data_IF_897059157049
#
_entry.id   IF_897059157049
#
_cell.length_a   1.000
_cell.length_b   1.000
_cell.length_c   1.000
_cell.angle_alpha   90.00
_cell.angle_beta   90.00
_cell.angle_gamma   90.00
#
_symmetry.space_group_name_H-M   'P 1'
#
loop_
_entity.id
_entity.type
_entity.pdbx_description
1 polymer ?
#
# COMPACT_ATOMS: atom_id res chain seq x y z
N UNK A 1 -0.15 5.04 0.35
CA UNK A 1 0.65 4.68 1.25
C UNK A 1 -0.31 4.06 2.39
N UNK A 2 -0.12 3.36 2.85
CA UNK A 2 -0.68 2.49 4.40
C UNK A 2 -0.20 1.34 4.79
N UNK A 3 -0.50 1.55 6.40
CA UNK A 3 0.04 0.16 6.99
C UNK A 3 -0.62 -0.98 6.41
N UNK A 4 -0.32 -2.37 6.86
CA UNK A 4 -0.94 -3.35 6.64
C UNK A 4 -0.51 -4.61 7.45
N UNK A 5 -1.18 -4.80 8.87
CA UNK A 5 -0.69 -5.90 9.56
C UNK A 5 -0.83 -7.42 8.80
N UNK A 6 0.28 -7.89 9.14
CA UNK A 6 0.54 -9.46 8.15
C UNK A 6 1.18 -10.31 9.52
N UNK A 7 0.70 -11.73 9.23
CA UNK A 7 1.16 -13.05 9.95
C UNK A 7 2.34 -13.39 9.41
N UNK A 8 3.97 -13.29 9.88
CA UNK A 8 5.06 -13.06 10.00
C UNK A 8 5.54 -14.73 9.16
N UNK A 9 5.01 -15.46 10.33
CA UNK A 9 4.92 -17.11 10.39
C UNK A 9 4.79 -17.99 9.76
N UNK A 10 3.48 -17.68 9.06
CA UNK A 10 2.79 -17.88 7.88
C UNK A 10 2.88 -18.14 6.60
N UNK A 11 3.95 -17.08 6.85
CA UNK A 11 4.66 -16.41 5.02
C UNK A 11 4.88 -17.57 4.34
N UNK A 12 6.03 -18.40 5.11
CA UNK A 12 6.85 -19.49 3.82
C UNK A 12 5.58 -20.04 3.67
N UNK A 13 4.37 -20.75 4.30
CA UNK A 13 3.22 -21.57 4.08
C UNK A 13 2.55 -20.72 2.59
N UNK A 14 2.36 -19.53 2.53
CA UNK A 14 1.76 -18.74 1.23
C UNK A 14 2.77 -18.63 0.52
N UNK A 15 3.66 -18.56 0.43
CA UNK A 15 4.91 -18.73 -0.56
C UNK A 15 5.05 -20.07 -1.18
N UNK A 16 4.59 -21.00 -0.72
CA UNK A 16 4.70 -22.30 -0.88
C UNK A 16 4.03 -23.01 -1.45
N UNK A 17 2.47 -22.06 -1.54
CA UNK A 17 1.14 -22.87 -2.09
C UNK A 17 1.58 -23.06 -3.74
N UNK A 18 0.87 -24.40 -3.89
CA UNK A 18 1.75 -25.20 -5.12
C UNK A 18 0.76 -24.23 -5.81
N UNK A 19 -0.63 -24.62 -6.48
CA UNK A 19 -1.16 -23.21 -7.57
C UNK A 19 -0.59 -22.57 -7.40
N UNK A 20 -0.08 -21.46 -8.41
CA UNK A 20 0.28 -20.20 -8.60
C UNK A 20 -0.80 -19.25 -8.70
N UNK A 21 -1.94 -19.62 -9.11
CA UNK A 21 -3.18 -18.50 -8.74
C UNK A 21 -3.40 -18.50 -8.06
N UNK A 22 -3.46 -19.27 -6.56
CA UNK A 22 -4.14 -19.06 -5.38
C UNK A 22 -2.96 -18.60 -4.63
N UNK A 23 -1.93 -17.64 -5.27
CA UNK A 23 -0.82 -17.09 -4.57
C UNK A 23 -1.61 -15.30 -3.94
N UNK A 24 -2.18 -15.13 -5.09
CA UNK A 24 -2.84 -14.12 -4.72
C UNK A 24 -3.99 -14.30 -3.73
N UNK A 25 -4.27 -14.76 -3.39
CA UNK A 25 -5.57 -14.78 -2.32
C UNK A 25 -4.87 -15.91 -1.13
N UNK A 26 -3.85 -16.00 -0.80
CA UNK A 26 -2.75 -16.61 -0.07
C UNK A 26 -1.89 -15.21 0.58
N UNK A 27 -1.91 -14.61 -0.18
CA UNK A 27 -0.87 -13.68 0.15
C UNK A 27 -2.07 -12.59 0.52
N UNK A 28 -3.52 -12.33 0.29
CA UNK A 28 -4.60 -12.03 1.02
C UNK A 28 -4.75 -12.71 2.39
N UNK A 29 -4.48 -13.91 2.56
CA UNK A 29 -4.89 -14.57 3.87
C UNK A 29 -3.76 -14.32 4.83
N UNK A 30 -2.29 -13.62 4.23
CA UNK A 30 -1.52 -13.53 5.48
C UNK A 30 -1.91 -11.91 6.20
N UNK A 31 -2.89 -11.26 5.25
CA UNK A 31 -3.09 -9.76 5.94
C UNK A 31 -4.31 -9.76 6.65
N UNK A 32 -3.91 -9.05 8.30
CA UNK A 32 -5.22 -9.32 9.04
C UNK A 32 -6.04 -7.90 9.54
N UNK A 33 -6.89 -8.28 9.91
CA UNK A 33 -7.56 -7.03 10.08
C UNK A 33 -7.46 -6.31 11.06
N UNK A 34 -7.12 -5.04 11.35
CA UNK A 34 -6.51 -3.81 11.74
C UNK A 34 -7.69 -3.76 13.03
N UNK A 35 -9.07 -3.95 12.55
CA UNK A 35 -10.19 -3.30 13.14
C UNK A 35 -10.51 -4.73 13.91
N UNK A 36 -10.03 -6.07 14.51
CA UNK A 36 -10.17 -7.00 14.92
C UNK A 36 -9.58 -6.99 16.31
N UNK A 37 -10.38 -6.99 17.06
CA UNK A 37 -9.79 -6.75 18.65
C UNK A 37 -8.75 -8.08 18.94
N UNK A 38 -8.78 -8.98 18.41
CA UNK A 38 -8.01 -10.15 18.58
C UNK A 38 -6.61 -10.07 18.23
N UNK A 39 -6.76 -9.06 16.85
CA UNK A 39 -5.56 -8.45 16.31
C UNK A 39 -4.30 -7.67 17.09
N UNK A 40 -5.68 -6.64 17.28
CA UNK A 40 -5.17 -5.34 18.02
C UNK A 40 -4.49 -5.81 19.36
N UNK A 41 -5.19 -6.15 20.17
CA UNK A 41 -4.38 -7.16 21.20
C UNK A 41 -3.32 -7.91 21.15
N UNK A 42 -3.22 -8.63 20.13
CA UNK A 42 -1.77 -9.46 19.33
C UNK A 42 -0.41 -8.74 19.24
N UNK A 43 -1.39 -7.49 18.03
CA UNK A 43 -0.32 -6.49 17.84
C UNK A 43 0.42 -5.80 18.62
N UNK A 44 -0.19 -5.50 19.86
CA UNK A 44 0.11 -4.76 20.91
C UNK A 44 1.35 -5.78 21.58
N UNK A 45 1.12 -6.94 21.90
CA UNK A 45 1.86 -7.91 22.70
C UNK A 45 3.31 -7.83 22.16
N UNK A 46 3.20 -7.89 20.56
CA UNK A 46 4.33 -8.03 19.85
C UNK A 46 5.27 -6.69 19.44
N UNK A 47 4.37 -5.53 20.25
CA UNK A 47 5.61 -4.31 20.99
C UNK A 47 4.90 -3.45 19.72
N UNK A 48 4.05 -3.15 18.55
CA UNK A 48 3.28 -2.43 17.53
C UNK A 48 2.72 -0.85 18.58
N UNK A 49 3.14 -0.14 18.17
CA UNK A 49 2.92 1.08 18.97
C UNK A 49 1.23 1.37 18.52
N UNK A 50 0.75 2.28 18.84
CA UNK A 50 -0.82 2.33 19.49
C UNK A 50 -1.07 3.45 17.24
N UNK A 51 0.19 4.16 17.42
CA UNK A 51 0.07 5.16 16.42
C UNK A 51 -0.02 4.32 14.96
N UNK A 52 0.81 2.84 14.75
CA UNK A 52 1.12 1.87 13.86
C UNK A 52 -0.33 1.14 13.40
N UNK A 53 -0.95 0.90 14.90
CA UNK A 53 -2.41 0.70 14.54
C UNK A 53 -3.58 1.47 14.41
N UNK A 54 -2.94 2.70 14.51
CA UNK A 54 -4.41 3.59 13.92
C UNK A 54 -3.98 3.65 12.39
N UNK A 55 -2.79 4.14 12.32
CA UNK A 55 -2.31 4.25 10.66
C UNK A 55 -2.67 2.24 9.73
N UNK A 56 -3.36 1.71 10.68
CA UNK A 56 -3.31 0.29 9.70
C UNK A 56 -4.74 0.50 9.50
N UNK A 57 -5.56 0.95 10.89
CA UNK A 57 -7.08 0.90 10.67
C UNK A 57 -7.73 2.38 9.55
N UNK A 58 -6.65 2.90 9.60
CA UNK A 58 -6.95 3.64 8.56
C UNK A 58 -6.32 3.81 6.77
N UNK A 59 -5.41 2.97 6.97
CA UNK A 59 -4.85 1.99 5.57
C UNK A 59 -5.94 2.38 4.24
N UNK A 60 -5.05 3.15 3.15
CA UNK A 60 -5.88 3.21 2.64
C UNK A 60 -5.64 2.41 1.14
N UNK A 61 -4.41 1.54 2.07
CA UNK A 61 -3.84 0.59 1.06
C UNK A 61 -4.89 -0.82 1.52
N UNK A 62 -5.21 -1.27 2.81
CA UNK A 62 -5.47 -1.73 3.25
C UNK A 62 -7.34 -2.23 2.62
N UNK A 63 -7.80 -1.05 2.64
CA UNK A 63 -9.09 -0.62 2.28
C UNK A 63 -9.41 -1.30 0.40
N UNK A 64 -8.37 -0.65 -0.12
CA UNK A 64 -8.16 -1.01 -1.65
C UNK A 64 -7.67 -2.73 -1.92
N UNK A 65 -6.63 -3.35 -1.21
CA UNK A 65 -6.25 -4.35 -1.33
C UNK A 65 -7.13 -5.80 -0.76
N UNK A 66 -7.83 -5.25 0.05
CA UNK A 66 -8.42 -6.38 1.23
C UNK A 66 -9.97 -5.88 1.50
N UNK A 67 -10.90 -5.14 1.40
CA UNK A 67 -11.97 -4.29 1.63
C UNK A 67 -13.02 -4.27 0.20
N UNK A 68 -12.28 -3.69 -0.72
CA UNK A 68 -12.82 -3.45 -1.78
C UNK A 68 -12.40 -4.65 -2.87
N UNK A 69 -11.11 -5.29 -2.92
CA UNK A 69 -10.53 -5.92 -3.80
C UNK A 69 -10.11 -5.58 -5.03
N UNK A 70 -9.78 -4.39 -5.02
CA UNK A 70 -9.00 -3.58 -6.55
C UNK A 70 -7.96 -3.65 -6.75
N UNK A 71 -7.49 -3.73 -5.82
CA UNK A 71 -5.59 -3.82 -5.45
C UNK A 71 -5.10 -5.12 -5.63
N UNK A 72 -4.09 -5.21 -6.65
CA UNK A 72 -3.29 -6.87 -6.82
C UNK A 72 -1.84 -6.55 -6.60
N UNK A 73 -1.06 -7.71 -6.25
CA UNK A 73 0.36 -7.63 -6.77
C UNK A 73 0.71 -7.80 -7.87
N UNK A 74 1.96 -7.76 -8.24
CA UNK A 74 3.12 -7.63 -9.13
C UNK A 74 3.19 -8.73 -9.40
N UNK A 75 3.43 -9.74 -10.52
CA UNK A 75 3.67 -11.29 -10.71
C UNK A 75 3.74 -11.77 -9.23
N UNK A 76 2.37 -12.26 -8.81
CA UNK A 76 2.22 -13.39 -7.91
C UNK A 76 3.28 -14.49 -7.69
N UNK A 77 3.53 -14.90 -9.29
CA UNK A 77 4.20 -16.28 -9.30
C UNK A 77 5.59 -16.80 -9.05
N UNK A 78 6.16 -15.27 -8.99
CA UNK A 78 7.36 -14.96 -8.12
C UNK A 78 7.82 -15.24 -7.11
N UNK A 79 6.67 -15.61 -6.14
CA UNK A 79 6.39 -16.29 -4.93
C UNK A 79 7.32 -15.09 -4.04
N UNK A 80 7.54 -14.02 -4.04
CA UNK A 80 8.58 -12.90 -3.33
C UNK A 80 7.67 -12.66 -1.96
N UNK A 81 5.92 -12.24 -2.46
CA UNK A 81 4.91 -11.48 -2.05
C UNK A 81 5.40 -10.44 -1.41
N UNK A 82 4.92 -10.05 -3.08
CA UNK A 82 5.49 -8.23 -3.13
C UNK A 82 4.14 -7.41 -2.11
N UNK A 83 4.52 -6.40 -1.85
CA UNK A 83 3.97 -5.61 -0.90
C UNK A 83 3.22 -4.38 -1.78
N UNK A 84 3.82 -4.16 -2.87
CA UNK A 84 3.40 -3.17 -3.78
C UNK A 84 2.58 -3.58 -4.74
N UNK A 85 1.16 -3.21 -4.94
CA UNK A 85 0.25 -3.87 -5.38
C UNK A 85 -0.25 -2.63 -6.16
N UNK A 86 -1.17 -2.93 -7.53
CA UNK A 86 -1.47 -1.94 -8.12
C UNK A 86 -3.25 -2.52 -8.49
N UNK A 87 -3.59 -1.15 -8.96
CA UNK A 87 -4.90 -1.19 -9.96
C UNK A 87 -4.96 -1.45 -10.91
N UNK A 88 -5.84 -2.14 -11.52
CA UNK A 88 -6.06 -2.52 -13.06
C UNK A 88 -5.95 -1.46 -14.00
N UNK A 89 -5.91 -0.68 -15.06
CA UNK A 89 -6.76 0.28 -15.69
C UNK A 89 -7.70 -0.42 -16.40
N UNK A 90 -8.73 0.91 -16.48
CA UNK A 90 -9.48 1.10 -17.87
C UNK A 90 -9.53 1.22 -18.99
N UNK A 91 -9.75 0.69 -19.70
CA UNK A 91 -9.19 0.55 -20.89
C UNK A 91 -10.70 1.05 -22.11
N UNK A 92 -10.16 2.13 -23.08
CA UNK A 92 -11.26 2.39 -23.95
C UNK A 92 -11.92 0.82 -24.30
N UNK A 93 -13.42 0.72 -24.65
CA UNK A 93 -14.15 -0.31 -25.53
C UNK A 93 -13.94 -0.11 -26.99
N UNK A 94 -13.42 -1.35 -27.84
CA UNK A 94 -13.36 -1.29 -29.10
C UNK A 94 -14.94 -0.53 -29.59
N UNK A 95 -15.75 -1.77 -29.26
CA UNK A 95 -17.72 -1.72 -29.83
C UNK A 95 -17.44 -0.16 -29.27
N UNK A 96 -17.31 1.03 -28.59
CA UNK A 96 -17.41 2.09 -28.33
C UNK A 96 -17.70 3.05 -29.95
N UNK A 97 -16.43 2.37 -31.34
CA UNK A 97 -16.54 3.08 -32.10
C UNK A 97 -17.61 2.69 -33.33
N UNK A 98 -18.11 1.58 -33.24
CA UNK A 98 -19.26 1.09 -34.52
C UNK A 98 -20.50 1.24 -34.14
N UNK A 99 -21.11 2.04 -32.98
CA UNK A 99 -21.90 3.03 -32.73
C UNK A 99 -23.55 2.07 -32.57
N UNK A 100 -23.54 1.29 -31.71
CA UNK A 100 -24.74 0.71 -30.92
C UNK A 100 -24.80 0.19 -29.52
N UNK A 101 -25.76 0.80 -29.18
CA UNK A 101 -26.38 0.44 -27.95
C UNK A 101 -26.00 0.48 -26.54
N UNK A 102 -24.95 0.75 -26.43
CA UNK A 102 -23.95 1.09 -24.72
C UNK A 102 -24.82 2.64 -23.80
N UNK A 103 -25.25 3.22 -24.92
CA UNK A 103 -25.68 4.44 -23.98
C UNK A 103 -27.45 4.07 -23.70
N UNK A 104 -27.84 2.98 -24.49
CA UNK A 104 -29.41 2.71 -24.05
C UNK A 104 -29.65 1.81 -23.22
N UNK A 105 -28.68 1.02 -22.65
CA UNK A 105 -29.01 -0.41 -21.76
C UNK A 105 -27.52 -0.07 -20.84
N UNK A 106 -27.94 0.16 -19.59
CA UNK A 106 -26.87 0.70 -18.58
C UNK A 106 -26.54 -0.67 -18.13
N UNK A 107 -26.68 -1.98 -18.14
CA UNK A 107 -26.68 -2.80 -17.92
C UNK A 107 -25.18 -3.75 -19.32
N UNK A 108 -24.94 -2.68 -20.37
CA UNK A 108 -23.89 -3.27 -21.01
C UNK A 108 -22.70 -2.82 -20.37
N UNK A 109 -22.63 -2.12 -19.33
CA UNK A 109 -21.08 -2.04 -18.76
C UNK A 109 -20.62 -3.49 -18.68
N UNK A 110 -20.95 -4.19 -17.91
CA UNK A 110 -20.47 -5.27 -17.66
C UNK A 110 -19.54 -6.70 -19.13
N UNK A 111 -20.62 -6.79 -20.25
CA UNK A 111 -20.08 -7.41 -21.13
C UNK A 111 -18.94 -6.96 -21.78
N UNK A 112 -18.83 -5.20 -21.87
CA UNK A 112 -18.03 -3.91 -22.31
C UNK A 112 -16.91 -4.59 -21.91
N UNK A 113 -16.53 -4.72 -20.62
CA UNK A 113 -15.39 -4.98 -19.97
C UNK A 113 -14.68 -6.06 -20.54
N UNK A 114 -14.86 -6.75 -21.13
CA UNK A 114 -14.51 -8.28 -22.53
C UNK A 114 -13.78 -7.92 -23.32
N UNK A 115 -14.19 -6.44 -23.90
CA UNK A 115 -13.94 -5.79 -25.08
C UNK A 115 -13.52 -4.77 -24.73
N UNK A 116 -12.90 -4.63 -23.97
CA UNK A 116 -11.75 -3.99 -24.01
C UNK A 116 -10.40 -3.78 -24.60
N UNK A 117 -10.10 -2.48 -25.02
CA UNK A 117 -8.78 -3.10 -26.17
C UNK A 117 -7.53 -3.32 -25.38
N UNK A 118 -7.26 -2.89 -23.98
CA UNK A 118 -6.42 -3.70 -23.52
C UNK A 118 -7.06 -5.16 -23.28
N UNK A 119 -6.93 -6.34 -23.41
CA UNK A 119 -7.29 -7.57 -23.02
C UNK A 119 -7.33 -7.95 -21.64
N UNK A 120 -8.27 -8.46 -21.03
CA UNK A 120 -8.25 -8.86 -19.55
C UNK A 120 -7.32 -9.89 -19.15
N UNK A 121 -6.96 -10.97 -20.36
CA UNK A 121 -6.01 -12.04 -20.19
C UNK A 121 -4.64 -10.98 -19.45
N UNK A 122 -3.96 -10.17 -20.46
CA UNK A 122 -2.87 -9.41 -20.10
C UNK A 122 -2.63 -9.28 -18.85
N UNK A 123 -3.50 -8.56 -18.25
CA UNK A 123 -3.91 -7.97 -17.03
C UNK A 123 -3.20 -9.20 -15.90
N UNK A 124 -4.31 -10.22 -16.28
CA UNK A 124 -4.64 -11.34 -15.03
C UNK A 124 -3.04 -11.94 -15.59
N UNK A 125 -2.43 -12.14 -16.23
CA UNK A 125 -0.84 -12.75 -16.08
C UNK A 125 -0.13 -12.01 -15.65
N UNK A 126 -0.14 -10.60 -15.31
CA UNK A 126 0.86 -9.89 -15.12
C UNK A 126 0.30 -9.32 -13.44
N UNK A 127 -1.09 -9.89 -13.10
CA UNK A 127 -1.36 -9.33 -11.51
C UNK A 127 -2.36 -10.52 -10.81
N UNK A 128 -2.35 -11.34 -11.44
CA UNK A 128 -3.18 -12.38 -10.88
C UNK A 128 -2.75 -14.18 -11.18
N UNK A 129 -1.54 -14.01 -11.94
CA UNK A 129 -0.94 -15.43 -12.53
C UNK A 129 -1.67 -15.76 -13.25
N UNK A 130 -2.13 -15.05 -14.15
CA UNK A 130 -3.59 -15.53 -15.15
C UNK A 130 -4.75 -15.72 -14.75
N UNK A 131 -5.26 -15.45 -13.63
CA UNK A 131 -6.56 -15.46 -13.10
C UNK A 131 -7.79 -14.19 -13.61
N UNK A 132 -8.29 -14.03 -14.91
CA UNK A 132 -8.69 -13.51 -15.54
C UNK A 132 -10.12 -13.08 -14.95
N UNK A 133 -11.01 -13.96 -14.01
CA UNK A 133 -12.01 -13.44 -13.16
C UNK A 133 -12.07 -12.69 -12.34
N UNK A 134 -10.90 -12.70 -11.12
CA UNK A 134 -10.82 -11.65 -10.47
C UNK A 134 -10.41 -10.48 -11.30
N UNK A 135 -9.45 -10.30 -12.16
CA UNK A 135 -9.44 -9.19 -12.69
C UNK A 135 -10.84 -8.33 -13.08
N UNK A 136 -11.52 -9.17 -13.94
CA UNK A 136 -12.68 -8.87 -14.40
C UNK A 136 -13.57 -8.17 -13.34
N UNK A 137 -13.67 -8.51 -11.76
CA UNK A 137 -14.56 -8.10 -11.19
C UNK A 137 -14.22 -6.78 -10.44
N UNK A 138 -12.68 -6.65 -10.27
CA UNK A 138 -12.15 -5.48 -10.14
C UNK A 138 -12.74 -4.16 -11.02
N UNK A 139 -12.64 -4.64 -12.32
CA UNK A 139 -12.57 -4.12 -13.49
C UNK A 139 -14.40 -3.46 -13.52
N UNK A 140 -15.15 -4.38 -13.00
CA UNK A 140 -16.62 -4.38 -12.98
C UNK A 140 -17.09 -3.22 -11.56
N UNK A 141 -15.96 -3.26 -10.58
CA UNK A 141 -16.17 -3.13 -9.43
C UNK A 141 -15.77 -0.82 -9.89
N UNK A 142 -14.66 -0.83 -10.26
CA UNK A 142 -14.60 0.60 -10.71
C UNK A 142 -15.63 1.70 -11.89
N UNK A 143 -16.02 0.40 -13.24
CA UNK A 143 -16.75 0.81 -14.26
C UNK A 143 -18.51 0.82 -13.29
N UNK A 144 -18.81 0.36 -12.32
CA UNK A 144 -20.44 0.61 -11.24
C UNK A 144 -20.04 1.40 -10.69
N UNK A 145 -18.67 1.97 -9.93
CA UNK A 145 -18.23 3.23 -9.26
C UNK A 145 -18.55 4.37 -9.97
N UNK A 146 -17.70 4.30 -11.48
CA UNK A 146 -17.80 5.15 -12.10
C UNK A 146 -19.61 5.72 -12.48
N UNK A 147 -20.05 4.66 -13.10
CA UNK A 147 -21.99 4.75 -13.46
C UNK A 147 -22.86 5.26 -12.42
N UNK A 148 -22.05 4.63 -11.32
CA UNK A 148 -23.12 5.38 -9.55
C UNK A 148 -22.62 6.93 -9.37
N UNK A 149 -21.42 7.29 -10.04
CA UNK A 149 -20.76 8.52 -9.61
C UNK A 149 -21.28 9.66 -11.24
N UNK A 150 -21.62 9.21 -11.79
CA UNK A 150 -21.92 9.85 -13.21
C UNK A 150 -23.16 10.61 -12.88
N UNK A 151 -24.31 9.14 -12.44
CA UNK A 151 -25.72 9.31 -11.95
C UNK A 151 -25.85 10.52 -11.26
N UNK A 152 -25.50 10.62 -9.80
CA UNK A 152 -25.03 11.54 -8.97
C UNK A 152 -24.91 13.09 -9.36
N UNK A 153 -23.74 12.97 -10.34
CA UNK A 153 -23.41 14.18 -10.68
C UNK A 153 -24.38 15.03 -11.75
N UNK A 154 -25.09 14.22 -12.28
CA UNK A 154 -26.09 14.88 -13.56
C UNK A 154 -27.45 14.65 -13.29
N UNK A 155 -27.71 14.48 -11.84
CA UNK A 155 -28.82 14.35 -11.39
C UNK A 155 -29.74 13.46 -12.23
N UNK A 156 -29.24 12.32 -12.43
CA UNK A 156 -30.38 11.04 -13.12
C UNK A 156 -30.84 10.38 -11.90
N UNK A 157 -31.65 9.19 -12.25
CA UNK A 157 -32.24 8.27 -10.83
C UNK A 157 -31.12 7.18 -11.68
N UNK A 158 -30.87 6.64 -9.92
CA UNK A 158 -29.87 5.61 -10.24
C UNK A 158 -30.46 4.21 -9.51
N UNK A 159 -30.81 3.05 -10.11
CA UNK A 159 -31.72 2.11 -9.31
C UNK A 159 -29.83 1.35 -8.39
N UNK A 160 -30.53 1.62 -7.32
CA UNK A 160 -28.81 1.08 -6.02
C UNK A 160 -29.14 -0.27 -6.02
N UNK A 161 -30.31 -1.10 -6.76
CA UNK A 161 -30.47 -2.54 -6.27
C UNK A 161 -29.26 -3.19 -7.47
N UNK A 162 -28.51 -1.98 -8.26
CA UNK A 162 -27.58 -2.69 -9.27
C UNK A 162 -25.92 -2.73 -8.64
N UNK A 163 -26.21 -1.73 -7.68
CA UNK A 163 -25.36 -2.19 -6.76
C UNK A 163 -24.77 -3.51 -6.12
N UNK A 164 -25.41 -4.46 -6.15
CA UNK A 164 -25.55 -5.60 -5.07
C UNK A 164 -25.04 -6.83 -6.11
N UNK A 165 -24.95 -6.65 -7.60
CA UNK A 165 -24.16 -7.08 -8.37
C UNK A 165 -22.75 -7.38 -8.12
N UNK A 166 -21.91 -6.00 -7.92
CA UNK A 166 -20.65 -5.83 -7.68
C UNK A 166 -20.21 -6.13 -5.99
N UNK A 167 -21.25 -6.65 -5.24
CA UNK A 167 -21.19 -6.60 -3.72
C UNK A 167 -21.16 -5.50 -3.30
N UNK A 168 -21.59 -4.17 -3.89
CA UNK A 168 -20.93 -2.91 -3.15
C UNK A 168 -22.15 -2.44 -2.50
N UNK A 169 -21.79 -1.23 -1.72
CA UNK A 169 -23.01 -0.53 -1.29
C UNK A 169 -22.33 0.61 -1.25
N UNK A 170 -23.55 1.43 -1.71
CA UNK A 170 -23.91 3.20 -1.88
C UNK A 170 -22.85 4.36 -1.02
N UNK A 171 -22.37 3.49 0.48
CA UNK A 171 -21.59 3.89 1.37
C UNK A 171 -20.32 3.71 1.03
N UNK A 172 -19.90 2.41 0.46
CA UNK A 172 -18.57 1.96 -0.01
C UNK A 172 -18.00 2.38 -1.09
N UNK A 173 -19.21 2.58 -2.22
CA UNK A 173 -18.87 3.25 -3.22
C UNK A 173 -18.18 5.04 -3.20
N UNK A 174 -19.15 5.26 -2.50
CA UNK A 174 -18.82 6.91 -2.47
C UNK A 174 -17.14 7.11 -1.48
N UNK A 175 -16.82 6.33 -0.44
CA UNK A 175 -15.53 6.23 0.22
C UNK A 175 -14.60 5.93 -0.94
N UNK A 176 -14.55 5.18 -1.69
CA UNK A 176 -14.25 4.54 -2.91
C UNK A 176 -13.88 5.56 -3.88
N UNK A 177 -14.49 6.48 -4.10
CA UNK A 177 -14.86 7.41 -4.85
C UNK A 177 -13.74 8.52 -4.12
N UNK A 178 -13.99 9.01 -2.87
CA UNK A 178 -12.95 9.60 -2.27
C UNK A 178 -11.31 9.44 -2.14
N UNK A 179 -11.40 8.31 -2.01
CA UNK A 179 -10.10 7.53 -2.07
C UNK A 179 -9.14 7.80 -3.29
N UNK A 180 -10.26 7.41 -4.61
CA UNK A 180 -9.19 7.31 -5.56
C UNK A 180 -9.65 8.53 -6.55
N UNK A 181 -10.82 9.37 -6.66
CA UNK A 181 -11.01 10.58 -7.01
C UNK A 181 -10.68 12.07 -6.40
N UNK A 182 -11.34 11.95 -5.36
CA UNK A 182 -10.61 13.13 -4.59
C UNK A 182 -9.16 13.22 -4.30
N UNK A 183 -9.16 12.36 -3.45
CA UNK A 183 -7.96 11.39 -3.48
C UNK A 183 -7.09 12.72 -2.57
N UNK A 184 -7.74 13.25 -1.84
CA UNK A 184 -6.38 14.54 -0.75
C UNK A 184 -5.75 13.91 -0.16
N UNK A 185 -4.54 14.81 0.32
CA UNK A 185 -3.55 13.98 0.63
C UNK A 185 -3.21 13.24 2.04
N UNK A 186 -3.88 13.75 3.15
CA UNK A 186 -4.33 12.58 4.14
C UNK A 186 -4.76 11.28 3.98
N UNK A 187 -5.82 11.04 3.01
CA UNK A 187 -6.46 9.86 2.59
C UNK A 187 -5.04 9.45 1.57
N UNK A 188 -4.42 9.68 0.71
CA UNK A 188 -3.78 8.98 0.51
C UNK A 188 -2.19 8.45 0.83
N UNK A 189 -1.66 9.32 1.89
CA UNK A 189 -0.33 9.08 2.95
C UNK A 189 -0.88 8.71 3.78
N UNK A 190 -1.04 7.59 4.31
CA UNK A 190 -1.51 7.17 5.93
C UNK A 190 0.14 6.65 6.35
N UNK A 191 0.70 7.34 6.61
CA UNK A 191 2.38 6.75 7.38
C UNK A 191 2.70 7.10 8.79
N UNK A 192 2.69 6.33 9.64
CA UNK A 192 2.90 6.43 10.90
C UNK A 192 4.65 6.81 11.31
N UNK A 193 4.93 7.29 12.31
CA UNK A 193 6.27 7.21 12.50
C UNK A 193 6.81 5.87 13.01
N UNK A 194 8.34 5.84 12.19
CA UNK A 194 9.29 4.91 12.39
C UNK A 194 9.77 4.74 13.71
N UNK A 195 9.24 5.43 15.15
CA UNK A 195 10.03 5.41 16.53
C UNK A 195 11.31 5.05 16.15
N UNK A 196 11.70 5.49 15.88
CA UNK A 196 13.34 5.16 15.71
C UNK A 196 14.36 5.48 17.09
N UNK A 197 13.48 6.13 17.93
CA UNK A 197 14.19 6.21 19.51
C UNK A 197 14.29 4.88 20.08
N UNK A 198 13.12 3.76 19.54
CA UNK A 198 13.03 2.34 20.31
C UNK A 198 14.21 1.85 20.28
N UNK A 199 14.94 2.18 19.46
CA UNK A 199 16.48 1.46 18.88
C UNK A 199 17.52 2.07 18.90
N UNK A 200 17.31 3.26 18.98
CA UNK A 200 18.50 4.27 18.54
C UNK A 200 18.38 5.08 19.89
N UNK A 201 20.13 5.71 19.50
CA UNK A 201 19.86 6.55 21.19
C UNK A 201 19.51 7.90 20.49
N UNK A 202 18.92 8.60 20.22
CA UNK A 202 18.24 9.77 19.58
C UNK A 202 19.35 10.99 19.39
N UNK A 203 19.97 11.27 20.82
CA UNK A 203 20.37 11.97 21.59
C UNK A 203 21.60 12.67 20.31
N UNK A 204 22.71 11.39 21.01
CA UNK A 204 23.72 11.11 20.43
C UNK A 204 23.56 10.91 19.03
N UNK A 205 22.67 10.32 18.50
CA UNK A 205 22.50 10.44 16.51
C UNK A 205 22.47 11.74 15.92
N UNK A 206 21.53 12.60 16.68
CA UNK A 206 21.30 13.66 16.60
C UNK A 206 22.32 14.63 16.31
N UNK A 207 23.34 14.95 17.56
CA UNK A 207 24.89 15.08 17.43
C UNK A 207 26.05 14.87 16.46
N UNK A 208 25.73 13.24 15.85
CA UNK A 208 26.87 12.52 15.28
C UNK A 208 26.07 12.49 13.79
N UNK A 209 25.36 12.25 13.51
CA UNK A 209 24.44 12.62 11.78
C UNK A 209 25.48 12.99 11.31
N UNK A 210 25.69 12.62 9.51
CA UNK A 210 26.68 12.88 8.77
C UNK A 210 28.26 13.49 9.34
N UNK A 211 28.52 12.76 10.77
CA UNK A 211 29.90 13.19 10.64
C UNK A 211 30.36 11.63 11.11
N UNK A 212 30.27 10.56 9.71
CA UNK A 212 30.49 9.27 9.19
C UNK A 212 32.66 9.72 9.36
N UNK A 213 33.02 8.82 10.12
CA UNK A 213 34.56 8.50 10.36
C UNK A 213 35.12 7.61 8.61
N UNK A 214 34.29 7.13 8.19
CA UNK A 214 35.06 7.20 7.00
C UNK A 214 35.40 8.31 5.46
N UNK A 215 34.86 9.38 6.13
CA UNK A 215 35.82 10.66 5.58
C UNK A 215 37.42 10.68 5.97
N UNK A 216 38.29 10.16 5.66
CA UNK A 216 39.59 9.98 5.63
C UNK A 216 40.21 11.28 5.34
N UNK A 217 39.28 12.27 5.75
CA UNK A 217 40.15 13.85 5.88
C UNK A 217 39.25 14.96 6.63
N UNK A 218 37.91 14.80 7.38
CA UNK A 218 37.56 15.99 7.56
C UNK A 218 36.94 15.90 9.02
N UNK A 219 36.90 15.13 9.66
CA UNK A 219 36.61 15.03 11.05
C UNK A 219 37.57 15.25 11.98
N UNK A 220 37.04 15.78 13.65
CA UNK A 220 38.13 15.60 14.73
C UNK A 220 38.04 14.18 14.92
N UNK A 221 39.64 13.65 14.60
CA UNK A 221 39.90 12.11 14.84
C UNK A 221 39.13 11.33 16.72
N UNK A 222 38.06 10.96 16.37
CA UNK A 222 38.18 10.10 17.88
C UNK A 222 38.90 9.96 19.11
N UNK A 223 39.78 10.93 20.09
CA UNK A 223 41.27 9.75 20.16
C UNK A 223 40.36 8.46 21.19
N UNK A 224 40.23 7.63 20.79
CA UNK A 224 40.39 6.61 21.82
C UNK A 224 41.41 6.62 22.87
N UNK A 225 40.68 6.54 24.18
CA UNK A 225 41.07 6.55 25.35
C UNK A 225 41.61 7.41 25.99
N UNK A 226 41.16 9.32 25.69
CA UNK A 226 42.03 10.59 25.56
C UNK A 226 40.75 11.60 26.60
N UNK A 227 40.39 11.53 27.72
CA UNK A 227 39.60 12.73 28.02
C UNK A 227 39.77 14.25 27.23
N UNK A 228 38.58 14.98 27.26
CA UNK A 228 38.64 16.07 26.73
C UNK A 228 39.76 17.67 27.21
N UNK A 229 40.38 16.68 28.49
CA UNK A 229 41.11 17.65 29.19
C UNK A 229 42.65 17.44 28.70
N UNK A 230 42.62 15.82 29.10
CA UNK A 230 44.21 15.64 28.98
C UNK A 230 44.78 16.08 27.04
N UNK A 231 43.85 16.27 25.97
CA UNK A 231 43.41 17.16 24.58
C UNK A 231 43.90 18.51 24.94
N UNK A 232 43.27 18.87 25.62
CA UNK A 232 43.63 20.12 25.88
C UNK A 232 45.20 20.73 26.21
N UNK A 233 45.70 20.12 27.67
CA UNK A 233 46.84 20.17 27.62
C UNK A 233 47.82 19.63 26.85
N UNK A 234 47.59 18.53 25.95
CA UNK A 234 48.50 18.17 24.84
C UNK A 234 49.15 19.45 23.46
N UNK A 235 47.54 20.12 23.15
CA UNK A 235 47.69 20.75 21.63
C UNK A 235 47.43 22.30 22.09
N UNK A 236 47.25 22.72 23.35
CA UNK A 236 46.58 24.24 23.03
C UNK A 236 48.14 25.10 23.77
N UNK A 237 48.67 24.95 24.35
CA UNK A 237 49.89 25.82 25.36
C UNK A 237 50.97 25.02 26.06
N UNK A 238 51.23 23.74 25.76
CA UNK A 238 51.98 23.24 26.67
C UNK A 238 53.95 23.04 26.16
N UNK A 239 53.77 22.96 24.74
CA UNK A 239 55.22 22.63 24.23
C UNK A 239 55.72 23.96 23.62
N UNK A 240 55.43 25.57 24.31
CA UNK A 240 55.98 26.12 23.73
C UNK A 240 57.34 27.01 24.75
N UNK A 241 56.82 26.80 25.55
CA UNK A 241 57.55 27.52 26.91
C UNK A 241 58.52 26.99 28.06
N UNK A 242 58.71 25.21 27.72
CA UNK A 242 59.57 24.73 28.39
C UNK A 242 60.98 24.22 27.84
N UNK A 243 62.22 25.41 27.57
CA UNK A 243 63.62 25.20 27.95
C UNK A 243 64.10 26.06 28.84
#
# INVERSE_FOLDING_TARGET
MGVLLYDADRVQEAASTPDEKDLYQAQCDLFLNPHDPAVIEQARKDGITEEWIEAAQNSPVYKLAMEYKLAFPLHPEYRTLPMVWYVPPLSPIMNYFEGKDSIANPDMIFPAIEEMRTPIQYLANLLTAGDAETVKEALQKMAMMRSYMRAQSSGAEFDEARLARVGLTASQIKQMYRLLAIAKYEDRFVIPTSHKESHMDVYRSQGLEGFGAACSGCGPASPQGKTGKELYEENFYGGIWRD
#
